data_IF_810577408308
#
_entry.id   IF_810577408308
#
_cell.length_a   1.000
_cell.length_b   1.000
_cell.length_c   1.000
_cell.angle_alpha   90.00
_cell.angle_beta   90.00
_cell.angle_gamma   90.00
#
_symmetry.space_group_name_H-M   'P 1'
#
loop_
_entity.id
_entity.type
_entity.pdbx_description
1 polymer ?
#
# COMPACT_ATOMS: atom_id res chain seq x y z
N UNK A 1 -11.25 -13.55 -28.68
CA UNK A 1 -11.65 -14.02 -27.59
C UNK A 1 -10.95 -14.07 -26.59
N UNK A 2 -9.69 -14.13 -26.27
CA UNK A 2 -8.42 -14.03 -25.24
C UNK A 2 -8.46 -12.67 -24.68
N UNK A 3 -8.23 -11.68 -25.24
CA UNK A 3 -7.80 -10.65 -25.08
C UNK A 3 -8.90 -9.49 -23.87
N UNK A 4 -10.30 -10.08 -24.18
CA UNK A 4 -11.24 -9.38 -23.02
C UNK A 4 -11.08 -10.13 -21.45
N UNK A 5 -10.38 -11.34 -21.26
CA UNK A 5 -10.14 -11.82 -20.02
C UNK A 5 -8.63 -11.59 -19.65
N UNK A 6 -7.90 -10.96 -20.61
CA UNK A 6 -6.59 -10.83 -19.94
C UNK A 6 -6.82 -9.41 -19.29
N UNK A 7 -7.23 -8.40 -19.79
CA UNK A 7 -7.21 -6.83 -19.22
C UNK A 7 -7.65 -7.25 -17.70
N UNK A 8 -8.90 -8.50 -17.25
CA UNK A 8 -9.35 -8.74 -16.25
C UNK A 8 -8.25 -9.25 -15.43
N UNK A 9 -7.57 -9.76 -15.75
CA UNK A 9 -6.63 -10.51 -14.63
C UNK A 9 -5.58 -9.08 -13.88
N UNK A 10 -5.05 -8.12 -15.04
CA UNK A 10 -4.50 -7.25 -14.49
C UNK A 10 -4.92 -5.97 -13.73
N UNK A 11 -6.18 -6.19 -14.49
CA UNK A 11 -6.97 -4.77 -12.95
C UNK A 11 -7.37 -5.77 -11.97
N UNK A 12 -7.52 -7.29 -11.95
CA UNK A 12 -8.10 -7.47 -10.17
C UNK A 12 -6.91 -7.38 -9.54
N UNK A 13 -5.69 -8.20 -10.16
CA UNK A 13 -4.17 -7.70 -9.09
C UNK A 13 -3.99 -6.36 -8.83
N UNK A 14 -4.35 -5.20 -9.35
CA UNK A 14 -3.90 -4.16 -9.29
C UNK A 14 -4.73 -3.51 -8.28
N UNK A 15 -6.08 -4.01 -8.62
CA UNK A 15 -7.54 -3.47 -7.64
C UNK A 15 -7.24 -4.18 -5.73
N UNK A 16 -6.62 -5.40 -6.15
CA UNK A 16 -6.02 -5.67 -4.95
C UNK A 16 -5.00 -5.00 -4.17
N UNK A 17 -3.94 -4.37 -5.09
CA UNK A 17 -2.89 -3.96 -4.56
C UNK A 17 -3.50 -2.56 -3.39
N UNK A 18 -4.32 -2.08 -4.58
CA UNK A 18 -4.81 -0.47 -4.01
C UNK A 18 -5.79 -1.17 -3.06
N UNK A 19 -6.18 -1.92 -2.44
CA UNK A 19 -6.95 -1.72 -1.19
C UNK A 19 -6.03 -2.35 -0.15
N UNK A 20 -5.24 -3.44 -0.46
CA UNK A 20 -4.20 -3.11 0.40
C UNK A 20 -3.40 -2.24 1.04
N UNK A 21 -3.13 -1.17 0.00
CA UNK A 21 -1.84 -0.07 0.23
C UNK A 21 -2.93 0.72 0.91
N UNK A 22 -4.27 0.68 0.95
CA UNK A 22 -5.26 1.75 1.47
C UNK A 22 -5.17 1.63 3.08
N UNK A 23 -5.42 0.04 3.82
CA UNK A 23 -5.49 -0.71 4.80
C UNK A 23 -3.91 0.04 5.38
N UNK A 24 -3.25 -0.08 5.10
CA UNK A 24 -1.67 0.51 5.48
C UNK A 24 -1.59 2.09 5.68
N UNK A 25 -2.26 2.62 4.62
CA UNK A 25 -2.35 3.97 4.78
C UNK A 25 -3.29 4.56 5.82
N UNK A 26 -3.97 3.79 6.26
CA UNK A 26 -5.36 4.02 7.46
C UNK A 26 -4.47 3.85 8.43
N UNK A 27 -3.70 2.73 8.90
CA UNK A 27 -3.09 2.02 9.78
C UNK A 27 -2.32 3.77 10.25
N UNK A 28 -1.05 4.25 9.27
CA UNK A 28 -0.43 5.30 9.44
C UNK A 28 -0.75 6.88 9.61
N UNK A 29 -2.22 7.00 9.49
CA UNK A 29 -3.24 7.89 9.66
C UNK A 29 -3.66 7.83 11.12
N UNK A 30 -4.05 6.34 11.40
CA UNK A 30 -4.46 6.26 12.89
C UNK A 30 -3.34 6.42 14.00
N UNK A 31 -2.23 6.21 13.50
CA UNK A 31 -0.87 6.17 14.55
C UNK A 31 -0.77 7.40 14.16
N UNK A 32 -0.30 8.29 13.58
CA UNK A 32 -0.27 9.71 13.50
C UNK A 32 -0.95 10.73 14.28
N UNK A 33 -2.54 10.29 13.99
CA UNK A 33 -3.38 10.73 15.31
C UNK A 33 -3.04 10.47 16.56
N UNK A 34 -2.84 9.56 17.08
CA UNK A 34 -2.13 8.88 18.55
C UNK A 34 -1.08 9.21 18.87
N UNK A 35 -0.02 9.16 18.31
CA UNK A 35 1.04 9.99 18.37
C UNK A 35 1.59 10.80 18.70
N UNK A 36 0.81 11.91 17.63
CA UNK A 36 1.39 13.09 16.99
C UNK A 36 2.14 13.04 15.88
N UNK A 37 3.21 12.40 15.93
CA UNK A 37 4.02 12.37 14.32
C UNK A 37 4.28 11.18 14.73
N UNK A 38 4.48 10.71 13.01
CA UNK A 38 5.20 9.44 12.52
C UNK A 38 6.44 9.75 12.39
N UNK A 39 7.59 8.54 13.21
CA UNK A 39 8.69 8.40 12.91
C UNK A 39 9.27 8.99 11.58
N UNK A 40 10.50 9.13 11.39
CA UNK A 40 11.21 9.92 9.95
C UNK A 40 10.96 8.81 9.02
N UNK A 41 11.38 7.47 8.93
CA UNK A 41 11.19 6.65 7.89
C UNK A 41 9.84 6.28 7.67
N UNK A 42 8.73 6.63 8.71
CA UNK A 42 7.54 6.24 8.08
C UNK A 42 6.72 7.31 7.53
N UNK A 43 7.62 8.85 7.60
CA UNK A 43 6.62 9.78 7.00
C UNK A 43 6.82 9.88 5.67
N UNK A 44 7.70 9.47 4.79
CA UNK A 44 8.04 9.14 3.24
C UNK A 44 6.70 7.95 3.04
N UNK A 45 7.18 7.06 3.01
CA UNK A 45 6.04 5.92 3.34
C UNK A 45 4.80 6.63 3.43
N UNK A 46 4.22 7.97 4.19
CA UNK A 46 2.96 8.32 4.29
C UNK A 46 2.31 8.97 3.05
N UNK A 47 3.61 9.58 2.66
CA UNK A 47 3.42 10.40 1.16
C UNK A 47 3.11 9.82 0.12
N UNK A 48 4.50 8.89 -0.33
CA UNK A 48 4.44 8.16 -1.30
C UNK A 48 3.66 6.73 -1.73
N UNK A 49 3.24 6.57 -0.33
CA UNK A 49 2.08 5.31 -0.64
C UNK A 49 0.51 5.71 -1.12
N UNK A 50 0.13 6.75 -0.79
CA UNK A 50 -0.94 7.39 -1.55
C UNK A 50 -0.72 7.68 -3.06
N UNK A 51 0.25 8.06 -3.58
CA UNK A 51 0.49 8.42 -4.55
C UNK A 51 1.21 7.32 -5.73
N UNK A 52 1.53 6.40 -5.23
CA UNK A 52 1.51 5.02 -5.88
C UNK A 52 0.26 4.42 -5.56
N UNK A 53 -0.73 4.11 -4.87
CA UNK A 53 -2.30 3.77 -4.94
C UNK A 53 -3.05 4.55 -5.71
N UNK A 54 -2.80 6.13 -6.02
CA UNK A 54 -3.58 6.81 -7.19
C UNK A 54 -3.34 6.53 -8.25
N UNK A 55 -1.55 6.32 -8.64
CA UNK A 55 -1.45 5.91 -9.79
C UNK A 55 -1.79 4.56 -10.29
N UNK A 56 -1.83 3.63 -9.46
CA UNK A 56 -2.29 2.69 -9.53
C UNK A 56 -4.14 2.23 -9.93
N UNK A 57 -4.69 3.14 -9.29
CA UNK A 57 -6.24 3.06 -9.75
C UNK A 57 -6.22 4.14 -11.34
N UNK A 58 -5.24 4.69 -11.30
CA UNK A 58 -5.27 5.60 -12.74
C UNK A 58 -5.16 4.46 -13.74
N UNK A 59 -4.19 3.73 -13.88
CA UNK A 59 -3.55 2.53 -14.41
C UNK A 59 -5.24 1.66 -14.41
N UNK A 60 -5.55 1.20 -13.77
CA UNK A 60 -7.13 0.60 -13.68
C UNK A 60 -8.17 1.17 -14.73
N UNK A 61 -7.84 2.00 -14.11
CA UNK A 61 -8.91 2.78 -15.08
C UNK A 61 -8.67 3.13 -17.24
N UNK A 62 -7.21 3.18 -17.23
CA UNK A 62 -6.82 2.67 -18.39
C UNK A 62 -7.15 1.82 -18.98
N UNK A 63 -6.89 0.28 -17.93
CA UNK A 63 -6.82 -0.79 -18.55
C UNK A 63 -8.06 -0.87 -19.24
N UNK A 64 -9.19 -0.31 -18.70
CA UNK A 64 -10.95 -0.85 -18.67
C UNK A 64 -11.25 -0.49 -19.69
N UNK A 65 -10.69 0.44 -20.61
CA UNK A 65 -10.75 1.31 -21.91
C UNK A 65 -9.87 0.60 -22.74
N UNK A 66 -8.32 0.83 -22.25
CA UNK A 66 -7.73 0.47 -23.11
C UNK A 66 -6.83 -0.87 -22.64
N UNK A 67 -7.90 -2.09 -23.52
CA UNK A 67 -7.08 -3.48 -22.60
C UNK A 67 -5.96 -3.62 -23.04
N UNK A 68 -4.91 -3.97 -22.43
CA UNK A 68 -3.42 -4.32 -22.33
C UNK A 68 -3.51 -5.39 -23.24
N UNK A 69 -1.89 -5.68 -24.12
CA UNK A 69 -1.56 -6.80 -24.62
C UNK A 69 -1.32 -7.41 -24.01
N UNK A 70 -0.97 -8.85 -24.07
CA UNK A 70 -0.49 -9.95 -23.00
C UNK A 70 1.17 -9.46 -22.37
N UNK A 71 1.72 -8.97 -23.43
CA UNK A 71 3.07 -8.68 -22.90
C UNK A 71 2.76 -7.54 -21.61
N UNK A 72 2.36 -6.55 -21.93
CA UNK A 72 2.11 -5.32 -20.99
C UNK A 72 1.16 -5.66 -19.74
N UNK A 73 0.02 -7.29 -19.47
CA UNK A 73 -0.26 -7.61 -18.88
C UNK A 73 0.86 -8.66 -18.38
N UNK A 74 1.29 -9.14 -18.83
CA UNK A 74 2.50 -9.68 -18.00
C UNK A 74 3.55 -8.93 -17.10
N UNK A 75 3.79 -7.99 -17.52
CA UNK A 75 4.88 -6.66 -16.95
C UNK A 75 3.83 -6.16 -15.82
N UNK A 76 2.79 -5.74 -16.13
CA UNK A 76 2.03 -5.20 -14.42
C UNK A 76 1.77 -6.34 -13.64
N UNK A 77 1.09 -7.32 -14.21
CA UNK A 77 1.45 -8.81 -13.08
C UNK A 77 2.46 -8.94 -11.80
N UNK A 78 3.82 -8.82 -12.76
CA UNK A 78 4.98 -8.93 -12.09
C UNK A 78 5.25 -7.96 -11.27
N UNK A 79 4.97 -6.41 -11.76
CA UNK A 79 5.40 -5.35 -10.84
C UNK A 79 4.48 -5.06 -10.12
N UNK A 80 3.18 -5.77 -10.03
CA UNK A 80 1.92 -5.48 -8.43
C UNK A 80 2.32 -6.35 -8.01
N UNK A 81 2.66 -7.81 -7.98
CA UNK A 81 3.34 -8.98 -7.26
C UNK A 81 3.94 -8.56 -6.42
N UNK A 82 5.24 -7.50 -6.90
CA UNK A 82 6.70 -6.98 -5.91
C UNK A 82 6.01 -5.83 -5.31
N UNK A 83 5.51 -5.12 -5.80
CA UNK A 83 4.91 -4.22 -4.79
C UNK A 83 3.88 -4.45 -3.81
N UNK A 84 3.47 -5.49 -3.95
CA UNK A 84 2.43 -6.26 -2.84
C UNK A 84 3.23 -6.45 -2.03
N UNK A 85 4.96 -7.55 -2.52
CA UNK A 85 5.65 -8.16 -1.34
C UNK A 85 6.25 -6.76 -0.65
N UNK A 86 6.47 -5.70 -0.99
CA UNK A 86 7.47 -4.58 -0.22
C UNK A 86 6.11 -4.02 0.34
N UNK A 87 5.12 -3.95 0.09
CA UNK A 87 3.87 -3.23 0.94
C UNK A 87 3.74 -4.17 2.35
N UNK A 88 4.11 -5.54 1.74
CA UNK A 88 3.30 -6.41 3.36
C UNK A 88 5.04 -6.50 3.97
N UNK A 89 5.70 -6.50 3.92
CA UNK A 89 6.66 -5.92 4.81
C UNK A 89 6.82 -4.61 5.41
N UNK A 90 6.51 -3.45 4.89
CA UNK A 90 6.26 -2.73 5.60
C UNK A 90 4.98 -2.33 6.18
N UNK A 91 3.74 -3.45 6.06
CA UNK A 91 2.52 -3.72 6.93
C UNK A 91 3.09 -4.11 8.51
N UNK A 92 3.99 -5.21 7.95
CA UNK A 92 4.80 -6.20 9.03
C UNK A 92 5.84 -5.16 9.82
N UNK A 93 5.98 -4.17 9.05
CA UNK A 93 7.22 -3.65 10.28
C UNK A 93 6.33 -2.28 10.92
N UNK A 94 5.49 -1.96 10.17
CA UNK A 94 3.77 -0.97 10.98
C UNK A 94 3.48 -1.24 12.06
N UNK A 95 2.82 -2.83 12.05
CA UNK A 95 1.95 -3.56 12.88
C UNK A 95 2.97 -4.19 14.20
N UNK A 96 4.36 -4.36 13.74
CA UNK A 96 5.36 -5.06 14.75
C UNK A 96 5.76 -3.68 15.76
N UNK A 97 5.92 -2.38 14.91
CA UNK A 97 6.89 -1.05 15.62
C UNK A 97 5.99 -0.34 16.41
N UNK A 98 4.27 -0.14 15.92
CA UNK A 98 3.38 0.87 15.79
C UNK A 98 2.54 0.61 16.73
N UNK A 99 2.02 1.47 18.13
CA UNK A 99 0.77 0.45 18.81
C UNK A 99 -0.18 0.75 18.35
N UNK A 100 -1.45 -0.17 18.73
CA UNK A 100 -2.43 -0.17 18.01
C UNK A 100 -3.68 1.03 18.80
N UNK A 101 -4.53 1.51 17.98
CA UNK A 101 -5.85 1.84 19.24
C UNK A 101 -6.20 0.96 20.31
N UNK A 102 -5.98 1.24 21.73
CA UNK A 102 -6.29 0.78 22.78
C UNK A 102 -5.21 0.15 23.75
N UNK A 103 -3.69 0.16 22.80
CA UNK A 103 -3.26 -0.25 23.57
C UNK A 103 -2.22 0.91 25.19
N UNK A 104 -2.77 0.36 26.21
CA UNK A 104 -2.42 1.08 27.36
C UNK A 104 -0.74 1.81 27.25
N UNK A 105 -0.10 0.75 26.54
CA UNK A 105 1.21 1.26 26.09
C UNK A 105 1.44 2.10 25.69
N UNK A 106 0.17 3.20 24.88
CA UNK A 106 1.01 3.85 24.14
C UNK A 106 1.98 5.28 24.93
N UNK A 107 1.77 5.37 25.98
CA UNK A 107 2.64 6.42 27.20
C UNK A 107 4.00 5.98 26.93
N UNK A 108 4.57 4.95 26.96
CA UNK A 108 5.87 3.85 27.15
C UNK A 108 6.69 3.89 25.84
N UNK A 109 5.87 3.63 24.80
CA UNK A 109 6.37 3.23 23.31
C UNK A 109 7.03 4.19 22.72
N UNK A 110 6.59 5.49 22.94
CA UNK A 110 6.50 6.79 22.15
C UNK A 110 8.48 7.13 22.83
N UNK A 111 8.91 6.55 23.57
CA UNK A 111 10.47 6.85 24.03
C UNK A 111 11.04 5.61 23.02
N UNK A 112 10.79 4.48 22.53
CA UNK A 112 11.37 3.59 22.07
C UNK A 112 11.05 3.91 20.24
N UNK A 113 9.91 4.35 20.00
CA UNK A 113 9.61 4.53 18.33
C UNK A 113 10.05 5.92 17.60
N UNK A 114 10.37 7.04 18.87
CA UNK A 114 11.15 8.14 18.43
C UNK A 114 12.66 7.94 18.28
N UNK A 115 13.69 6.93 17.88
CA UNK A 115 14.64 5.84 17.84
C UNK A 115 14.61 5.89 16.31
N UNK A 116 13.53 5.69 15.60
CA UNK A 116 13.77 4.95 14.47
C UNK A 116 12.89 6.18 13.35
#
# INVERSE_FOLDING_TARGET
MAEGLAAVGAVASIVQLVDFSAKVILRLKEFHSLAGELPTSLRYVSSELPVLSTTLESICQNLKVNPADSKLEAALLLVVSECREQIAQLDAIITTTLPTAGDKWLSKSKKAIGSL
#
